data_IF_910968469741
#
_entry.id   IF_910968469741
#
_cell.length_a   1.000
_cell.length_b   1.000
_cell.length_c   1.000
_cell.angle_alpha   90.00
_cell.angle_beta   90.00
_cell.angle_gamma   90.00
#
_symmetry.space_group_name_H-M   'P 1'
#
loop_
_entity.id
_entity.type
_entity.pdbx_description
1 polymer ?
#
# COMPACT_ATOMS: atom_id res chain seq x y z
N UNK A 1 10.73 1.73 15.19
CA UNK A 1 10.63 2.21 13.99
C UNK A 1 9.46 2.97 13.80
N UNK A 2 9.29 4.40 13.24
CA UNK A 2 8.69 5.40 13.33
C UNK A 2 7.34 5.29 11.85
N UNK A 3 6.39 5.78 11.90
CA UNK A 3 5.49 5.55 10.60
C UNK A 3 6.11 6.42 9.88
N UNK A 4 6.70 7.78 9.61
CA UNK A 4 7.37 8.25 8.57
C UNK A 4 8.55 7.52 7.66
N UNK A 5 9.28 6.77 8.81
CA UNK A 5 10.45 5.67 8.37
C UNK A 5 9.41 4.56 7.42
N UNK A 6 8.88 3.97 7.82
CA UNK A 6 7.55 2.95 7.33
C UNK A 6 7.20 3.15 6.17
N UNK A 7 6.44 4.58 6.02
CA UNK A 7 6.16 5.20 5.05
C UNK A 7 7.22 5.19 3.97
N UNK A 8 8.63 5.91 4.18
CA UNK A 8 9.39 5.71 3.24
C UNK A 8 9.93 4.23 2.72
N UNK A 9 10.48 3.55 3.81
CA UNK A 9 10.16 2.51 3.33
C UNK A 9 9.78 1.40 2.14
N UNK A 10 7.84 1.94 2.45
CA UNK A 10 7.16 1.70 1.68
C UNK A 10 7.04 1.82 0.24
N UNK A 11 6.99 3.14 0.21
CA UNK A 11 7.11 4.22 -1.18
C UNK A 11 8.49 3.14 -2.03
N UNK A 12 9.62 3.61 -1.20
CA UNK A 12 11.00 3.10 -1.62
C UNK A 12 10.58 1.42 -2.45
N UNK A 13 10.23 0.50 -1.38
CA UNK A 13 9.54 -0.93 -2.28
C UNK A 13 9.21 -0.92 -3.45
N UNK A 14 7.83 0.18 -3.25
CA UNK A 14 6.47 0.77 -4.20
C UNK A 14 7.30 0.79 -5.53
N UNK A 15 8.14 1.83 -5.28
CA UNK A 15 9.27 2.64 -6.55
C UNK A 15 10.10 1.32 -7.19
N UNK A 16 10.50 0.59 -6.40
CA UNK A 16 11.68 -0.59 -7.08
C UNK A 16 10.60 -1.59 -7.43
N UNK A 17 9.75 -1.66 -7.07
CA UNK A 17 8.87 -2.99 -7.52
C UNK A 17 7.37 -2.49 -8.62
N UNK A 18 7.65 -1.28 -8.86
CA UNK A 18 6.69 -0.58 -9.92
C UNK A 18 5.38 -0.81 -9.82
N UNK A 19 4.66 -0.97 -8.45
CA UNK A 19 3.61 -1.07 -7.58
C UNK A 19 3.12 0.28 -7.14
N UNK A 20 1.64 0.63 -7.36
CA UNK A 20 1.02 1.63 -6.49
C UNK A 20 1.12 1.58 -5.51
N UNK A 21 0.38 2.28 -4.27
CA UNK A 21 0.31 2.12 -3.20
C UNK A 21 -0.86 3.21 -3.01
N UNK A 22 -1.79 2.25 -2.08
CA UNK A 22 -3.02 3.37 -1.54
C UNK A 22 -3.65 3.55 -0.10
N UNK A 23 -3.97 4.66 0.09
CA UNK A 23 -4.61 4.76 1.38
C UNK A 23 -6.12 4.09 1.83
N UNK A 24 -6.64 4.15 0.92
CA UNK A 24 -7.76 2.79 1.09
C UNK A 24 -7.97 1.84 -0.12
N UNK A 25 -9.11 0.82 0.21
CA UNK A 25 -9.30 -0.37 -0.90
C UNK A 25 -9.72 0.34 -1.80
N UNK A 26 -9.06 -0.05 -3.21
CA UNK A 26 -9.83 1.12 -4.54
C UNK A 26 -11.00 -0.34 -5.04
N UNK A 27 -11.94 0.28 -6.13
CA UNK A 27 -12.81 -0.61 -6.33
C UNK A 27 -12.16 -2.10 -7.50
N UNK A 28 -12.88 -2.63 -7.01
CA UNK A 28 -12.40 -4.39 -7.69
C UNK A 28 -11.17 -4.75 -7.16
N UNK A 29 -10.52 -4.43 -6.09
CA UNK A 29 -9.42 -4.77 -5.49
C UNK A 29 -9.89 -5.79 -4.19
N UNK A 30 -9.29 -6.67 -4.25
CA UNK A 30 -8.98 -7.25 -2.91
C UNK A 30 -8.10 -7.67 -2.11
N UNK A 31 -8.05 -7.99 -1.05
CA UNK A 31 -6.35 -8.67 -0.25
C UNK A 31 -5.90 -9.48 -0.85
N UNK A 32 -4.65 -9.90 -0.96
CA UNK A 32 -4.28 -10.99 -1.47
C UNK A 32 -3.92 -11.60 -0.05
N UNK A 33 -4.64 -13.29 0.43
CA UNK A 33 -4.41 -13.71 1.46
C UNK A 33 -2.78 -14.68 0.99
N UNK A 34 -2.03 -14.94 1.95
CA UNK A 34 -0.81 -15.48 2.42
C UNK A 34 0.42 -14.80 1.91
N UNK A 35 0.46 -13.76 1.05
CA UNK A 35 1.37 -12.69 0.53
C UNK A 35 2.13 -11.81 1.71
N UNK A 36 3.10 -12.60 2.41
CA UNK A 36 3.77 -12.50 3.04
C UNK A 36 5.41 -11.58 2.97
N UNK A 37 5.34 -10.90 1.17
CA UNK A 37 6.35 -9.85 0.54
C UNK A 37 5.90 -8.89 1.12
N UNK A 38 5.10 -8.13 1.68
CA UNK A 38 4.81 -6.93 1.72
C UNK A 38 5.32 -6.30 3.22
N UNK A 39 5.71 -5.13 2.64
CA UNK A 39 6.44 -4.11 3.54
C UNK A 39 5.59 -3.73 5.02
N UNK A 40 6.30 -4.07 5.92
CA UNK A 40 5.53 -3.55 7.22
C UNK A 40 4.68 -2.66 7.04
N UNK A 41 3.27 -2.33 7.75
CA UNK A 41 2.50 -1.14 7.57
C UNK A 41 1.53 -1.10 6.52
N UNK A 42 1.66 -2.23 5.38
CA UNK A 42 1.21 -2.63 3.99
C UNK A 42 0.74 -3.91 3.68
N UNK A 43 -0.33 -3.92 2.82
CA UNK A 43 -0.72 -5.81 2.51
C UNK A 43 -1.19 -5.29 1.13
N UNK A 44 -0.88 -6.38 0.09
CA UNK A 44 -1.19 -6.91 -1.07
C UNK A 44 -2.36 -6.92 -1.33
N UNK A 45 -2.90 -6.00 -2.22
CA UNK A 45 -4.01 -6.04 -3.36
C UNK A 45 -3.86 -6.55 -4.47
N UNK A 46 -5.40 -7.06 -5.25
CA UNK A 46 -5.37 -7.22 -6.33
C UNK A 46 -6.17 -7.05 -7.12
N UNK A 47 -6.73 -6.74 -8.58
CA UNK A 47 -7.52 -6.45 -9.30
C UNK A 47 -8.74 -7.82 -9.16
N UNK A 48 -8.51 -8.76 -8.70
CA UNK A 48 -9.20 -10.17 -8.82
C UNK A 48 -8.83 -11.08 -9.95
N UNK A 49 -8.60 -10.26 -11.11
CA UNK A 49 -7.47 -10.69 -12.86
C UNK A 49 -6.91 -12.10 -12.46
N UNK A 50 -7.55 -13.08 -13.52
CA UNK A 50 -6.94 -14.32 -13.87
C UNK A 50 -5.25 -13.78 -13.77
N UNK A 51 -4.28 -14.75 -13.37
CA UNK A 51 -2.79 -14.68 -13.90
C UNK A 51 -2.29 -14.51 -15.11
N UNK A 52 -3.46 -15.99 -16.44
CA UNK A 52 -3.09 -15.98 -17.21
C UNK A 52 -3.23 -14.74 -18.49
N UNK A 53 -3.97 -13.69 -18.57
CA UNK A 53 -4.22 -12.53 -19.36
C UNK A 53 -3.40 -11.57 -19.30
N UNK A 54 -2.39 -11.50 -18.40
CA UNK A 54 -1.77 -10.22 -17.91
C UNK A 54 -2.64 -8.92 -17.71
N UNK A 55 -4.12 -9.13 -17.26
CA UNK A 55 -5.14 -8.07 -16.83
C UNK A 55 -4.07 -7.97 -15.30
N UNK A 56 -4.27 -8.67 -14.62
CA UNK A 56 -3.65 -8.89 -13.18
C UNK A 56 -2.62 -8.00 -12.61
N UNK A 57 -2.92 -6.34 -12.44
CA UNK A 57 -2.83 -5.68 -11.39
C UNK A 57 -2.42 -6.04 -9.47
N UNK A 58 -1.79 -5.78 -8.98
CA UNK A 58 -1.18 -5.93 -7.73
C UNK A 58 -0.82 -4.79 -7.33
N UNK A 59 -1.65 -3.62 -6.24
CA UNK A 59 -0.80 -2.96 -5.22
C UNK A 59 -0.78 -3.00 -3.88
N UNK A 60 0.01 -2.35 -3.07
CA UNK A 60 0.17 -2.48 -1.61
C UNK A 60 -1.22 -1.14 -1.22
N UNK A 61 -1.45 -1.66 -0.29
CA UNK A 61 -2.53 -0.97 0.41
C UNK A 61 -2.36 -0.60 1.97
N UNK A 62 -1.94 0.53 2.46
CA UNK A 62 -1.52 0.91 3.64
C UNK A 62 -2.60 0.62 4.85
N UNK A 63 -2.21 -0.16 5.49
CA UNK A 63 -3.15 -0.73 7.13
C UNK A 63 -3.70 0.75 7.75
N UNK A 64 -5.15 0.83 7.89
CA UNK A 64 -5.71 1.76 8.25
C UNK A 64 -4.89 3.10 9.53
N UNK A 65 -3.96 2.46 10.71
CA UNK A 65 -3.58 3.06 11.47
C UNK A 65 -2.33 3.77 10.55
N UNK A 66 -1.21 3.23 10.10
CA UNK A 66 -0.45 3.75 9.29
C UNK A 66 -0.88 5.27 8.09
N UNK A 67 -1.94 4.84 7.67
CA UNK A 67 -2.62 5.53 6.92
C UNK A 67 -2.99 6.64 7.52
N UNK A 68 -3.74 6.64 8.55
CA UNK A 68 -4.47 7.73 9.95
C UNK A 68 -3.95 8.55 10.38
N UNK A 69 -2.24 8.03 10.51
CA UNK A 69 -1.22 8.75 11.36
C UNK A 69 -0.61 9.67 9.88
N UNK A 70 -0.57 9.21 8.62
CA UNK A 70 -0.06 9.80 7.75
C UNK A 70 -1.05 11.17 7.27
N UNK A 71 -2.35 10.90 7.38
CA UNK A 71 -3.08 12.46 6.80
C UNK A 71 -3.24 13.48 7.82
N UNK A 72 -3.04 12.53 9.58
CA UNK A 72 -2.73 13.71 10.48
C UNK A 72 -1.30 14.03 10.31
N UNK A 73 -0.30 14.03 9.40
CA UNK A 73 0.87 15.19 9.17
C UNK A 73 0.31 15.78 8.23
N UNK A 74 -0.65 15.40 7.59
CA UNK A 74 -0.38 16.14 5.75
C UNK A 74 -1.31 17.77 6.26
N UNK A 75 -2.35 17.14 7.56
CA UNK A 75 -3.38 18.74 7.77
C UNK A 75 -2.79 19.07 8.92
N UNK A 76 -1.12 19.26 9.42
CA UNK A 76 -0.80 20.10 10.11
C UNK A 76 0.27 20.76 8.83
N UNK A 77 -0.37 22.51 8.98
CA UNK A 77 0.22 23.05 8.14
C UNK A 77 1.74 23.23 9.01
N UNK A 78 2.71 23.49 8.45
CA UNK A 78 4.14 23.83 9.15
C UNK A 78 3.70 25.61 9.98
N UNK A 79 3.63 25.63 11.06
CA UNK A 79 3.64 26.97 12.23
C UNK A 79 5.25 27.70 11.62
#
# INVERSE_FOLDING_TARGET
MDEKTMLEKILQYSKRHRVDVYGHMPSGYSIMPGASTAPVGSVWISNGKSRFNGERRKALLLKPWLWATIKAYQEVPDE
#
